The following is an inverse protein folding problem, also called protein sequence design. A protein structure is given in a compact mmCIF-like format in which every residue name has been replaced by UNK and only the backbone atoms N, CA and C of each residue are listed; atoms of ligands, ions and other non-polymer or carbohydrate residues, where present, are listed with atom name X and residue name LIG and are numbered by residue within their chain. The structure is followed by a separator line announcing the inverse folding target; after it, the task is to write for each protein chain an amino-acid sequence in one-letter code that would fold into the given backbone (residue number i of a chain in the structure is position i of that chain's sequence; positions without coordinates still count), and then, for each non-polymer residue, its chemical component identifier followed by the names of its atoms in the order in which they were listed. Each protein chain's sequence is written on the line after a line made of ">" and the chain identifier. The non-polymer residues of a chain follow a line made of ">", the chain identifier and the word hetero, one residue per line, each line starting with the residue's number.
data_IF_329647288852
#
_entry.id   IF_329647288852
#
_cell.length_a   1.000
_cell.length_b   1.000
_cell.length_c   1.000
_cell.angle_alpha   90.00
_cell.angle_beta   90.00
_cell.angle_gamma   90.00
#
_symmetry.space_group_name_H-M   'P 1'
#
loop_
_entity.id
_entity.type
_entity.pdbx_description
1 polymer ?
#
# COMPACT_ATOMS: atom_id res chain seq x y z
N UNK A 1 14.53 -12.88 26.10
CA UNK A 1 14.56 -13.78 24.33
C UNK A 1 13.10 -13.70 24.12
N UNK A 2 11.81 -13.60 24.61
CA UNK A 2 10.48 -13.22 24.07
C UNK A 2 9.72 -12.32 23.30
N UNK A 3 10.32 -11.71 24.21
CA UNK A 3 9.71 -10.20 23.31
C UNK A 3 10.90 -9.49 21.74
N UNK A 4 12.35 -9.89 22.05
CA UNK A 4 13.20 -10.27 20.74
C UNK A 4 11.94 -10.96 19.22
N UNK A 5 11.19 -12.05 20.03
CA UNK A 5 11.03 -13.29 18.78
C UNK A 5 9.34 -12.26 18.33
N UNK A 6 8.89 -11.62 19.68
CA UNK A 6 7.68 -10.82 19.05
C UNK A 6 7.86 -9.70 18.68
N UNK A 7 8.78 -8.87 18.58
CA UNK A 7 9.15 -7.68 18.23
C UNK A 7 9.09 -8.26 16.52
N UNK A 8 10.18 -8.90 16.25
CA UNK A 8 10.35 -9.36 14.61
C UNK A 8 9.27 -9.88 14.05
N UNK A 9 8.33 -11.05 15.19
CA UNK A 9 6.95 -11.35 14.11
C UNK A 9 6.42 -10.37 14.22
N UNK A 10 5.96 -9.59 14.64
CA UNK A 10 4.66 -8.06 14.35
C UNK A 10 5.44 -7.46 13.91
N UNK A 11 7.42 -7.06 13.19
CA UNK A 11 7.83 -6.16 12.32
C UNK A 11 7.01 -6.85 10.82
N UNK A 12 7.26 -8.56 10.61
CA UNK A 12 7.13 -9.05 9.61
C UNK A 12 5.70 -9.33 9.61
N UNK A 13 4.55 -9.26 10.12
CA UNK A 13 3.32 -8.80 9.67
C UNK A 13 2.98 -7.66 9.22
N UNK A 14 3.28 -6.30 9.83
CA UNK A 14 3.26 -5.37 9.57
C UNK A 14 4.36 -4.86 7.76
N UNK A 15 4.81 -5.86 7.93
CA UNK A 15 5.35 -5.70 6.40
C UNK A 15 4.57 -6.19 5.26
N UNK A 16 4.23 -7.40 6.02
CA UNK A 16 3.19 -7.80 4.61
C UNK A 16 1.77 -7.03 4.75
N UNK A 17 1.52 -6.73 5.65
CA UNK A 17 0.00 -6.13 5.43
C UNK A 17 0.63 -4.75 4.73
N UNK A 18 1.73 -4.28 4.82
CA UNK A 18 2.19 -2.88 4.03
C UNK A 18 1.92 -2.79 2.91
N UNK A 19 2.99 -4.17 2.19
CA UNK A 19 3.06 -4.55 0.93
C UNK A 19 1.50 -4.81 0.13
N UNK A 20 0.43 -5.67 1.02
CA UNK A 20 -0.13 -5.89 0.35
C UNK A 20 -1.75 -4.85 0.11
N UNK A 21 -1.30 -3.93 1.30
CA UNK A 21 -2.60 -2.85 1.50
C UNK A 21 -1.95 -1.54 0.31
N UNK A 22 -0.69 -1.04 0.91
CA UNK A 22 -0.17 0.18 0.04
C UNK A 22 0.17 0.06 -0.93
N UNK A 23 0.86 -1.33 -1.42
CA UNK A 23 1.30 -2.09 -2.69
C UNK A 23 0.25 -1.96 -3.67
N UNK A 24 -0.65 -2.33 -3.32
CA UNK A 24 -2.43 -1.90 -4.10
C UNK A 24 -2.45 -0.88 -4.74
N UNK A 25 -2.20 -0.05 -3.59
CA UNK A 25 -2.75 1.50 -3.80
C UNK A 25 -1.47 2.31 -4.94
N UNK A 26 -0.57 1.60 -4.70
CA UNK A 26 0.66 2.73 -5.48
C UNK A 26 0.58 1.91 -6.80
N UNK A 27 0.01 0.46 -7.11
CA UNK A 27 -0.07 0.12 -8.32
C UNK A 27 -1.50 0.78 -8.99
N UNK A 28 -2.63 1.03 -7.97
CA UNK A 28 -3.89 1.42 -8.78
C UNK A 28 -3.47 2.75 -9.10
N UNK A 29 -2.62 3.78 -7.69
CA UNK A 29 -2.32 5.04 -8.72
C UNK A 29 -1.54 4.89 -9.89
N UNK A 30 -0.66 4.41 -9.79
CA UNK A 30 0.04 4.09 -10.95
C UNK A 30 -1.00 4.13 -12.80
N UNK A 31 -1.37 3.15 -12.84
CA UNK A 31 -2.51 2.79 -13.46
C UNK A 31 -3.16 4.07 -13.92
N UNK A 32 -3.98 4.38 -12.91
CA UNK A 32 -4.48 5.86 -13.57
C UNK A 32 -3.99 6.59 -13.68
N UNK A 33 -2.55 7.13 -13.57
CA UNK A 33 -1.64 7.85 -14.25
C UNK A 33 -2.17 7.96 -15.75
N UNK A 34 -1.52 6.28 -15.82
CA UNK A 34 -0.95 6.16 -17.45
C UNK A 34 -2.14 6.32 -17.80
N UNK A 35 -3.63 5.47 -17.47
CA UNK A 35 -5.25 5.98 -17.98
C UNK A 35 -5.24 7.23 -18.36
N UNK A 36 -4.70 8.62 -17.79
CA UNK A 36 -4.70 9.83 -17.47
C UNK A 36 -4.46 10.03 -18.60
N UNK A 37 -2.74 9.90 -18.78
CA UNK A 37 -1.61 10.12 -19.89
C UNK A 37 -2.61 9.58 -20.62
N UNK A 38 -2.69 8.98 -21.72
CA UNK A 38 -3.94 8.30 -22.05
C UNK A 38 -5.08 9.34 -22.91
N UNK A 39 -5.94 9.89 -22.12
CA UNK A 39 -7.06 10.80 -22.08
C UNK A 39 -6.57 12.25 -23.08
N UNK A 40 -4.77 12.28 -22.68
CA UNK A 40 -4.16 13.74 -23.21
C UNK A 40 -3.42 13.60 -24.48
N UNK A 41 -3.21 11.98 -24.64
CA UNK A 41 -2.20 11.70 -25.92
C UNK A 41 -2.70 10.58 -26.37
N UNK A 42 -2.37 10.25 -27.91
CA UNK A 42 -1.71 9.44 -28.86
C UNK A 42 -1.54 8.41 -28.75
N UNK A 43 -1.91 7.35 -28.17
CA UNK A 43 -1.67 6.77 -28.01
C UNK A 43 -1.90 4.88 -28.50
N UNK A 44 -1.14 3.99 -28.59
CA UNK A 44 -1.38 2.91 -29.69
C UNK A 44 -2.33 1.73 -28.72
N UNK A 45 -3.40 1.08 -29.98
CA UNK A 45 -4.09 0.49 -29.25
C UNK A 45 -3.44 -0.87 -28.61
N UNK A 46 -2.55 -1.32 -28.91
CA UNK A 46 -1.83 -2.16 -28.42
C UNK A 46 -1.29 -1.91 -26.80
N UNK A 47 -0.94 -0.54 -26.94
CA UNK A 47 -0.45 -0.26 -25.08
C UNK A 47 -1.95 0.18 -24.57
N UNK A 48 -3.14 0.49 -25.29
CA UNK A 48 -4.48 0.37 -24.85
C UNK A 48 -5.27 -0.91 -24.13
N UNK A 49 -4.93 -1.69 -24.79
CA UNK A 49 -5.43 -3.23 -24.40
C UNK A 49 -4.38 -3.74 -23.47
N UNK A 50 -3.27 -3.28 -23.29
CA UNK A 50 -2.37 -4.26 -22.29
C UNK A 50 -2.89 -3.25 -21.39
N UNK A 51 -2.87 -2.08 -20.78
CA UNK A 51 -3.16 -1.72 -19.88
C UNK A 51 -4.83 -1.85 -18.98
N UNK A 52 -5.36 -2.69 -20.23
CA UNK A 52 -6.86 -2.90 -19.72
C UNK A 52 -6.79 -3.91 -19.44
N UNK A 53 -5.64 -5.18 -20.13
CA UNK A 53 -5.92 -6.49 -19.69
C UNK A 53 -5.34 -6.73 -17.86
N UNK A 54 -3.94 -5.79 -17.90
CA UNK A 54 -3.87 -5.59 -16.50
C UNK A 54 -4.92 -4.57 -15.40
N UNK A 55 -5.61 -3.80 -15.82
CA UNK A 55 -6.69 -3.80 -14.99
C UNK A 55 -7.65 -4.42 -14.76
N UNK A 56 -8.16 -5.29 -15.64
CA UNK A 56 -9.14 -6.40 -15.66
C UNK A 56 -8.69 -7.39 -14.64
N UNK A 57 -6.81 -8.05 -14.95
CA UNK A 57 -6.74 -8.86 -13.75
C UNK A 57 -6.62 -8.42 -12.15
N UNK A 58 -6.38 -7.13 -11.91
CA UNK A 58 -6.49 -6.62 -10.78
C UNK A 58 -8.00 -6.74 -10.33
N UNK A 59 -8.60 -6.36 -10.89
CA UNK A 59 -10.33 -6.59 -11.01
C UNK A 59 -10.18 -7.86 -10.25
N UNK A 60 -10.01 -8.62 -11.26
CA UNK A 60 -10.52 -10.35 -10.76
C UNK A 60 -9.85 -10.27 -9.07
N UNK A 61 -8.92 -10.10 -9.51
CA UNK A 61 -7.90 -10.06 -7.89
C UNK A 61 -8.56 -9.79 -6.45
N UNK A 62 -9.22 -8.36 -7.09
CA UNK A 62 -9.66 -7.57 -5.63
C UNK A 62 -11.17 -8.10 -5.78
N UNK A 63 -12.28 -8.97 -6.26
CA UNK A 63 -13.18 -9.54 -6.06
C UNK A 63 -12.84 -10.82 -5.41
N UNK A 64 -11.97 -12.08 -5.75
CA UNK A 64 -11.04 -12.75 -5.25
C UNK A 64 -10.48 -12.83 -3.83
N UNK A 65 -10.22 -11.54 -3.09
CA UNK A 65 -9.70 -11.32 -2.10
C UNK A 65 -10.06 -11.93 -1.10
N UNK A 66 -9.99 -12.71 -0.20
CA UNK A 66 -10.37 -13.06 0.96
C UNK A 66 -9.61 -12.64 2.30
N UNK A 67 -8.35 -11.89 2.09
CA UNK A 67 -7.94 -11.53 3.16
C UNK A 67 -8.10 -10.44 4.09
N UNK A 68 -8.79 -9.38 2.99
CA UNK A 68 -8.71 -8.27 4.06
C UNK A 68 -10.45 -7.72 3.37
N UNK A 69 -11.28 -8.25 3.98
CA UNK A 69 -12.66 -8.53 3.98
C UNK A 69 -13.82 -6.84 4.55
N UNK A 70 -13.58 -6.00 3.55
CA UNK A 70 -14.66 -5.12 4.41
C UNK A 70 -15.56 -5.16 5.26
N UNK A 71 -16.59 -4.40 5.99
CA UNK A 71 -17.69 -5.16 6.53
C UNK A 71 -18.96 -5.05 5.51
N UNK A 72 -19.56 -6.10 5.78
CA UNK A 72 -20.58 -6.91 4.80
C UNK A 72 -21.23 -5.51 3.97
N UNK A 73 -21.98 -4.54 4.29
CA UNK A 73 -22.17 -3.49 3.84
C UNK A 73 -21.72 -2.38 3.22
N UNK A 74 -20.38 -2.45 3.73
CA UNK A 74 -19.49 -1.37 2.85
C UNK A 74 -18.70 -2.23 1.38
N UNK A 75 -18.77 -3.68 1.45
CA UNK A 75 -18.26 -4.30 0.71
C UNK A 75 -18.88 -4.50 -0.31
N UNK A 76 -20.29 -4.89 0.18
CA UNK A 76 -21.13 -4.99 -1.36
C UNK A 76 -21.60 -3.64 -1.86
N UNK A 77 -21.65 -2.26 -1.38
CA UNK A 77 -22.07 -1.60 -1.71
C UNK A 77 -20.63 -0.95 -2.69
N UNK A 78 -19.67 -0.88 -2.15
CA UNK A 78 -18.60 -0.78 -3.17
C UNK A 78 -18.05 -1.60 -4.38
N UNK A 79 -18.57 -3.06 -4.14
CA UNK A 79 -18.31 -3.81 -5.48
C UNK A 79 -19.96 -3.79 -6.32
N UNK A 80 -20.60 -3.75 -5.94
CA UNK A 80 -21.74 -3.54 -7.05
C UNK A 80 -21.69 -2.06 -7.69
N UNK A 81 -20.92 -1.31 -6.97
CA UNK A 81 -20.97 0.09 -7.70
C UNK A 81 -19.45 -0.09 -8.91
N UNK A 82 -18.62 -0.58 -8.50
CA UNK A 82 -17.60 -1.40 -9.08
C UNK A 82 -17.70 -2.50 -10.41
N UNK A 83 -18.63 -3.22 -10.03
CA UNK A 83 -19.62 -4.39 -11.30
C UNK A 83 -20.45 -3.22 -12.06
N UNK A 84 -20.74 -2.45 -11.67
CA UNK A 84 -21.53 -1.37 -12.66
C UNK A 84 -20.57 -0.28 -13.60
N UNK A 85 -19.52 -0.42 -13.33
CA UNK A 85 -18.46 0.53 -14.18
C UNK A 85 -18.28 -0.55 -15.47
N UNK A 86 -18.20 -0.13 -16.73
CA UNK A 86 -17.62 -0.07 -17.88
C UNK A 86 -16.60 -0.14 -18.08
N UNK A 87 -15.75 -1.71 -18.31
CA UNK A 87 -14.11 -1.80 -18.65
C UNK A 87 -13.84 -1.56 -20.24
N UNK A 88 -14.92 -1.01 -20.50
CA UNK A 88 -14.93 -0.99 -22.09
C UNK A 88 -14.42 0.67 -22.60
N UNK A 89 -14.71 1.24 -21.37
CA UNK A 89 -14.54 2.53 -22.32
C UNK A 89 -12.95 3.17 -21.28
N UNK A 90 -12.18 4.19 -21.56
CA UNK A 90 -11.17 5.04 -20.86
C UNK A 90 -11.70 5.07 -19.40
N UNK A 91 -12.95 6.37 -19.90
CA UNK A 91 -13.40 6.97 -19.02
C UNK A 91 -13.88 5.50 -17.76
N UNK A 92 -14.64 4.41 -18.42
CA UNK A 92 -15.01 3.57 -17.13
C UNK A 92 -13.82 2.80 -16.44
N UNK A 93 -13.05 2.99 -17.41
CA UNK A 93 -11.48 2.64 -16.41
C UNK A 93 -11.08 3.60 -15.67
N UNK A 94 -11.13 4.39 -15.91
CA UNK A 94 -10.98 5.66 -14.90
C UNK A 94 -11.54 5.59 -13.33
N UNK A 95 -12.80 5.31 -13.91
CA UNK A 95 -14.36 5.50 -12.67
C UNK A 95 -13.56 4.14 -11.71
N UNK A 96 -13.49 3.10 -12.06
CA UNK A 96 -13.44 1.88 -11.95
C UNK A 96 -12.07 1.62 -10.93
N UNK A 97 -11.03 2.44 -11.05
CA UNK A 97 -9.66 2.66 -10.84
C UNK A 97 -9.96 3.66 -9.41
N UNK A 98 -10.95 4.45 -9.52
CA UNK A 98 -11.17 5.52 -8.21
C UNK A 98 -11.96 4.35 -7.19
N UNK A 99 -12.85 3.67 -7.78
CA UNK A 99 -13.93 3.00 -7.01
C UNK A 99 -12.56 1.85 -6.35
N UNK A 100 -11.85 1.28 -6.68
CA UNK A 100 -11.23 0.28 -6.94
C UNK A 100 -9.90 1.08 -5.39
N UNK A 101 -9.18 2.18 -5.82
CA UNK A 101 -8.88 3.16 -5.07
C UNK A 101 -9.18 3.33 -3.61
N UNK A 102 -11.05 3.83 -3.71
CA UNK A 102 -11.73 3.78 -2.14
C UNK A 102 -11.68 2.42 -1.79
N UNK A 103 -11.84 1.55 -2.29
CA UNK A 103 -12.11 0.01 -1.28
C UNK A 103 -10.65 -0.41 -0.78
N UNK A 104 -9.72 0.02 -1.68
CA UNK A 104 -8.02 -0.02 -0.79
C UNK A 104 -8.00 0.76 0.06
N UNK A 105 -8.60 2.08 0.10
CA UNK A 105 -7.96 2.95 1.54
C UNK A 105 -9.65 2.79 2.56
N UNK A 106 -9.68 1.76 2.40
CA UNK A 106 -11.41 1.63 3.79
C UNK A 106 -10.16 0.07 4.17
N UNK A 107 -9.60 -0.46 3.14
CA UNK A 107 -9.11 -1.71 3.59
C UNK A 107 -7.89 -1.56 4.61
N UNK A 108 -7.27 -0.42 3.85
CA UNK A 108 -5.88 0.57 5.11
C UNK A 108 -6.74 0.93 6.38
N UNK A 109 -7.37 1.40 6.37
CA UNK A 109 -8.19 1.89 7.44
C UNK A 109 -8.93 0.85 8.67
N UNK A 110 -9.05 -0.32 7.94
CA UNK A 110 -9.56 -1.39 8.82
C UNK A 110 -8.36 -2.29 8.98
N UNK A 111 -7.69 -2.22 8.39
CA UNK A 111 -6.39 -3.41 8.75
C UNK A 111 -4.82 -2.81 8.68
N UNK A 112 -4.76 -1.64 8.04
CA UNK A 112 -3.34 -1.49 7.75
C UNK A 112 -3.51 0.32 8.96
N UNK A 113 -4.53 0.50 9.98
CA UNK A 113 -3.63 1.40 10.69
C UNK A 113 -2.66 1.52 11.66
N UNK A 114 -2.34 -0.12 11.97
CA UNK A 114 -1.28 -0.14 12.63
C UNK A 114 0.09 -0.17 12.10
N UNK A 115 0.47 -0.38 10.93
CA UNK A 115 1.57 0.30 9.84
C UNK A 115 1.02 1.17 9.10
N UNK A 116 2.30 1.48 7.98
CA UNK A 116 2.72 2.20 7.45
C UNK A 116 3.09 2.20 6.08
N UNK A 117 3.28 2.83 5.42
CA UNK A 117 3.70 2.98 3.63
C UNK A 117 5.26 2.44 4.09
N UNK A 118 5.93 2.90 4.77
CA UNK A 118 7.54 2.96 4.97
C UNK A 118 8.17 1.41 5.12
N UNK A 119 7.04 0.57 5.55
CA UNK A 119 7.45 -0.71 5.30
C UNK A 119 7.22 -1.68 4.06
N UNK A 120 6.71 -0.72 2.83
CA UNK A 120 6.46 -1.13 1.74
C UNK A 120 7.92 -0.98 0.91
N UNK A 121 8.53 -2.53 0.14
CA UNK A 121 9.77 -2.42 -0.09
C UNK A 121 10.22 -1.45 -1.40
N UNK A 122 11.65 -1.35 -1.04
CA UNK A 122 11.81 0.03 -2.37
C UNK A 122 12.08 -0.89 -3.48
N UNK A 123 11.27 -0.92 -4.78
CA UNK A 123 11.30 -1.66 -5.87
C UNK A 123 11.55 -2.99 -5.73
N UNK A 124 12.02 -3.25 -6.16
CA UNK A 124 12.87 -4.91 -6.11
C UNK A 124 13.89 -5.71 -5.37
N UNK A 125 14.11 -4.40 -4.13
CA UNK A 125 14.82 -4.72 -3.18
C UNK A 125 13.70 -5.36 -1.99
N UNK A 126 14.22 -5.94 -1.16
CA UNK A 126 14.08 -6.50 0.11
C UNK A 126 14.02 -5.62 1.06
N UNK A 127 14.61 -4.41 0.73
CA UNK A 127 15.19 -3.19 2.31
C UNK A 127 13.18 -2.38 1.92
N UNK A 128 13.63 -1.57 3.10
CA UNK A 128 12.21 -0.49 3.38
C UNK A 128 12.71 0.55 4.04
N UNK A 129 11.76 1.32 4.17
CA UNK A 129 12.24 2.69 4.23
C UNK A 129 12.39 2.65 6.29
N UNK A 130 11.49 1.63 6.68
CA UNK A 130 11.56 1.45 7.69
C UNK A 130 12.89 0.19 8.49
N UNK A 131 13.27 -0.36 7.56
CA UNK A 131 14.83 -0.43 8.17
C UNK A 131 15.95 0.42 8.08
N UNK A 132 15.79 1.08 7.46
CA UNK A 132 16.83 2.38 7.38
C UNK A 132 16.40 2.95 8.66
N UNK A 133 15.13 3.31 9.72
CA UNK A 133 14.82 3.76 10.83
C UNK A 133 15.53 3.26 11.99
N UNK A 134 15.18 1.69 11.70
CA UNK A 134 15.57 0.96 12.72
C UNK A 134 16.94 0.75 12.82
N UNK A 135 18.08 0.79 11.67
CA UNK A 135 18.82 0.56 11.17
C UNK A 135 20.01 1.80 12.33
N UNK A 136 19.75 3.17 11.94
CA UNK A 136 20.04 4.52 11.90
C UNK A 136 19.49 4.48 13.34
N UNK A 137 18.62 4.08 13.84
CA UNK A 137 18.45 4.44 15.70
C UNK A 137 19.02 3.28 16.49
N UNK A 138 19.40 1.81 15.75
CA UNK A 138 20.33 1.04 16.81
C UNK A 138 21.26 1.30 16.67
N UNK A 139 21.97 2.45 15.40
CA UNK A 139 23.31 2.69 15.05
C UNK A 139 23.51 4.09 16.29
N UNK A 140 22.52 4.80 16.28
CA UNK A 140 22.55 5.86 17.15
C UNK A 140 22.25 5.90 19.04
N UNK A 141 21.61 4.52 18.53
CA UNK A 141 21.75 3.73 20.48
C UNK A 141 22.63 3.34 21.28
N UNK A 142 23.55 2.96 20.10
CA UNK A 142 24.98 1.59 20.24
C UNK A 142 25.76 2.80 20.51
N UNK A 143 26.26 3.97 19.83
CA UNK A 143 27.09 5.37 19.46
C UNK A 143 26.69 6.14 20.70
N UNK A 144 25.40 6.30 21.60
CA UNK A 144 25.29 7.28 22.53
C UNK A 144 25.49 8.60 22.06
N UNK A 145 24.60 9.16 22.40
CA UNK A 145 24.32 10.96 22.29
C UNK A 145 25.12 11.11 21.45
N UNK A 146 24.72 11.31 20.21
CA UNK A 146 25.49 12.90 19.11
C UNK A 146 24.54 13.55 19.54
N UNK A 147 24.91 14.57 20.20
CA UNK A 147 24.24 16.10 20.58
C UNK A 147 24.59 16.88 19.54
N UNK A 148 23.15 16.68 18.77
CA UNK A 148 22.55 17.77 17.39
C UNK A 148 21.82 18.88 18.36
N UNK A 149 21.98 19.68 19.08
CA UNK A 149 21.79 20.99 18.65
C UNK A 149 20.34 21.17 19.40
N UNK A 150 20.60 21.12 21.06
CA UNK A 150 19.45 22.05 21.82
C UNK A 150 18.26 20.87 22.25
N UNK A 151 18.19 19.72 22.02
CA UNK A 151 16.68 19.07 22.05
C UNK A 151 17.31 17.38 22.90
N UNK A 152 17.89 17.43 24.48
CA UNK A 152 18.10 16.20 24.99
C UNK A 152 16.45 15.58 25.35
N UNK A 153 16.51 14.54 24.88
CA UNK A 153 15.10 13.54 24.87
C UNK A 153 16.33 12.96 26.34
N UNK A 154 15.99 12.35 26.95
CA UNK A 154 16.27 11.66 28.18
C UNK A 154 15.98 10.75 27.96
N UNK A 155 16.34 9.56 27.23
CA UNK A 155 15.49 7.90 27.49
C UNK A 155 16.32 7.45 28.59
N UNK A 156 16.01 8.47 29.95
CA UNK A 156 16.28 7.39 31.62
C UNK A 156 15.41 6.08 31.07
N UNK A 157 16.65 5.28 31.33
CA UNK A 157 16.23 3.50 31.58
C UNK A 157 15.05 3.97 32.72
N UNK A 158 14.02 3.06 32.26
CA UNK A 158 13.14 2.32 33.26
C UNK A 158 12.86 1.21 33.06
N UNK A 159 13.64 0.10 33.99
CA UNK A 159 13.63 -0.97 34.40
C UNK A 159 12.18 -2.11 33.62
#
# INVERSE_FOLDING_TARGET
>A
MIEMKSIIHSYKIKRRIARDLYGNRDELTLLLNEFNNMKCTVVSEKKKNSMLTRLQLIYQNMKLDKQFLLPFALHNKLLERLENESLQTIEGCISSLHLMLDINYEKIKHYGSSTSRAFVPLSQSSICLADCVCLTGFVLGLLGTVTFGGLIVSVCSLT
#
